data_IF_985568120137
#
_entry.id   IF_985568120137
#
_cell.length_a   1.000
_cell.length_b   1.000
_cell.length_c   1.000
_cell.angle_alpha   90.00
_cell.angle_beta   90.00
_cell.angle_gamma   90.00
#
_symmetry.space_group_name_H-M   'P 1'
#
loop_
_entity.id
_entity.type
_entity.pdbx_description
1 polymer ?
#
# COMPACT_ATOMS: atom_id res chain seq x y z
N UNK A 1 2.25 26.25 0.39
CA UNK A 1 2.84 25.19 1.12
C UNK A 1 4.66 25.15 0.33
N UNK A 2 5.52 25.33 1.60
CA UNK A 2 6.92 24.82 0.68
C UNK A 2 6.88 23.54 0.52
N UNK A 3 7.39 22.77 -0.54
CA UNK A 3 7.35 21.49 -0.78
C UNK A 3 8.25 20.85 -0.23
N UNK A 4 9.02 21.62 0.77
CA UNK A 4 10.04 20.86 1.19
C UNK A 4 10.33 19.68 1.60
N UNK A 5 10.85 19.11 2.13
CA UNK A 5 11.18 17.60 2.80
C UNK A 5 11.56 17.90 4.23
N UNK A 6 11.03 18.29 5.11
CA UNK A 6 11.98 18.10 6.57
C UNK A 6 13.43 17.49 7.01
N UNK A 7 14.56 17.79 7.40
CA UNK A 7 15.23 16.74 7.89
C UNK A 7 15.04 15.99 9.14
N UNK A 8 14.90 15.12 8.92
CA UNK A 8 14.88 13.81 10.44
C UNK A 8 15.86 12.66 10.46
N UNK A 9 16.48 13.71 11.70
CA UNK A 9 17.46 12.63 12.17
C UNK A 9 16.59 11.83 13.42
N UNK A 10 16.48 10.36 13.15
CA UNK A 10 16.01 9.83 14.42
C UNK A 10 16.76 9.58 15.72
N UNK A 11 18.14 9.69 15.25
CA UNK A 11 19.02 9.65 16.41
C UNK A 11 18.94 10.79 17.67
N UNK A 12 19.05 11.89 17.14
CA UNK A 12 18.72 13.04 17.59
C UNK A 12 17.44 13.38 18.85
N UNK A 13 16.39 12.35 18.28
CA UNK A 13 15.14 12.66 18.68
C UNK A 13 14.44 11.25 19.43
N UNK A 14 15.33 10.13 18.76
CA UNK A 14 14.93 9.00 19.37
C UNK A 14 13.93 8.42 21.27
N UNK A 15 13.97 9.12 21.88
CA UNK A 15 13.47 9.56 23.03
C UNK A 15 12.14 10.60 23.47
N UNK A 16 12.18 11.28 22.53
CA UNK A 16 11.06 11.84 22.16
C UNK A 16 9.91 10.87 21.32
N UNK A 17 10.53 10.48 20.20
CA UNK A 17 10.06 9.47 19.31
C UNK A 17 9.43 8.63 20.02
N UNK A 18 10.50 7.86 21.13
CA UNK A 18 9.58 6.69 22.06
C UNK A 18 8.59 7.02 23.05
N UNK A 19 9.19 8.54 23.76
CA UNK A 19 7.52 9.05 24.17
C UNK A 19 6.33 9.33 23.38
N UNK A 20 6.23 9.15 22.06
CA UNK A 20 5.10 9.53 21.60
C UNK A 20 4.39 8.84 20.94
N UNK A 21 4.98 7.81 21.32
CA UNK A 21 4.83 6.36 20.24
C UNK A 21 4.32 5.55 21.77
N UNK A 22 4.22 5.91 22.41
CA UNK A 22 3.88 5.44 24.05
C UNK A 22 2.36 5.96 24.51
N UNK A 23 2.30 7.55 24.06
CA UNK A 23 1.21 7.97 24.09
C UNK A 23 0.47 7.58 23.10
N UNK A 24 1.54 7.82 21.61
CA UNK A 24 -0.17 7.30 20.94
C UNK A 24 -1.08 5.90 20.95
N UNK A 25 -0.03 5.37 21.48
CA UNK A 25 -0.59 4.16 22.07
C UNK A 25 -1.46 4.23 23.10
N UNK A 26 -1.78 4.89 23.95
CA UNK A 26 -2.57 4.62 25.54
C UNK A 26 -3.94 5.39 24.14
N UNK A 27 -3.94 6.38 23.64
CA UNK A 27 -5.36 6.95 23.05
C UNK A 27 -5.39 5.80 21.74
N UNK A 28 -4.69 4.85 21.22
CA UNK A 28 -5.05 3.89 20.14
C UNK A 28 -5.84 2.98 20.69
N UNK A 29 -4.76 2.55 21.85
CA UNK A 29 -5.89 1.51 23.08
C UNK A 29 -7.15 2.02 23.70
N UNK A 30 -7.66 2.93 23.27
CA UNK A 30 -9.17 3.52 24.15
C UNK A 30 -9.42 3.37 22.45
N UNK A 31 -8.81 3.88 21.51
CA UNK A 31 -9.49 3.83 20.16
C UNK A 31 -10.61 2.56 19.68
N UNK A 32 -8.75 1.33 19.80
CA UNK A 32 -9.22 -0.35 19.64
C UNK A 32 -10.64 -1.26 20.77
N UNK A 33 -10.58 -0.12 22.08
CA UNK A 33 -11.71 -0.48 22.76
C UNK A 33 -12.71 -0.25 22.42
N UNK A 34 -12.96 0.90 21.68
CA UNK A 34 -13.97 1.68 22.01
C UNK A 34 -15.09 1.53 20.47
N UNK A 35 -14.25 1.38 19.73
CA UNK A 35 -14.69 1.17 18.16
C UNK A 35 -14.75 -0.21 17.47
N UNK A 36 -16.40 -0.37 17.09
CA UNK A 36 -16.15 -1.59 16.30
C UNK A 36 -15.42 -2.15 15.38
N UNK A 37 -15.37 -3.53 15.14
CA UNK A 37 -14.02 -4.11 14.67
C UNK A 37 -13.96 -3.77 13.36
N UNK A 38 -12.81 -3.50 12.54
CA UNK A 38 -13.16 -2.90 10.94
C UNK A 38 -12.17 -3.61 10.52
N UNK A 39 -12.07 -4.37 9.67
CA UNK A 39 -11.09 -5.41 8.64
C UNK A 39 -9.84 -4.70 9.16
N UNK A 40 -8.39 -5.60 9.10
CA UNK A 40 -7.44 -5.10 9.23
C UNK A 40 -7.25 -3.91 10.19
N UNK A 41 -7.81 -4.42 11.48
CA UNK A 41 -7.78 -3.03 12.98
C UNK A 41 -7.06 -1.39 12.27
N UNK A 42 -8.32 -1.42 11.40
CA UNK A 42 -8.17 0.10 10.31
C UNK A 42 -9.08 0.74 11.34
N UNK A 43 -9.71 0.17 12.24
CA UNK A 43 -10.95 0.95 13.01
C UNK A 43 -10.14 2.03 14.62
N UNK A 44 -8.32 1.18 14.65
CA UNK A 44 -7.90 1.98 15.64
C UNK A 44 -6.85 2.75 15.02
N UNK A 45 -6.59 3.39 13.87
CA UNK A 45 -5.35 4.02 13.60
C UNK A 45 -5.57 5.70 14.12
N UNK A 46 -4.30 6.25 13.39
CA UNK A 46 -4.66 7.56 13.26
C UNK A 46 -4.92 8.23 11.97
N UNK A 47 -5.41 9.87 11.23
CA UNK A 47 -4.72 10.27 10.18
C UNK A 47 -4.42 11.85 10.40
N UNK A 48 -3.60 11.89 9.67
CA UNK A 48 -2.46 13.37 9.48
C UNK A 48 -3.60 14.41 8.85
N UNK A 49 -3.74 15.60 9.73
CA UNK A 49 -4.38 16.79 9.57
C UNK A 49 -3.50 17.84 9.97
N UNK A 50 -3.64 18.89 9.20
CA UNK A 50 -2.93 20.02 9.35
C UNK A 50 -2.02 20.36 10.56
N UNK A 51 -2.66 20.12 11.41
CA UNK A 51 -2.40 20.27 12.76
C UNK A 51 -1.18 19.07 13.53
N UNK A 52 -1.66 17.63 13.30
CA UNK A 52 -0.93 16.64 13.59
C UNK A 52 -1.92 15.84 13.50
N UNK A 53 -2.00 14.79 14.50
CA UNK A 53 -2.56 13.46 14.66
C UNK A 53 -4.11 13.37 15.19
N UNK A 54 -5.10 13.18 14.47
CA UNK A 54 -6.62 12.55 14.72
C UNK A 54 -6.89 11.40 14.61
N UNK A 55 -7.92 10.80 15.56
CA UNK A 55 -9.05 9.36 15.24
C UNK A 55 -10.25 10.32 14.71
N UNK A 56 -10.90 9.36 13.91
CA UNK A 56 -11.83 9.27 13.64
C UNK A 56 -12.84 9.27 14.65
N UNK A 57 -14.03 10.37 14.72
CA UNK A 57 -15.05 9.59 15.98
C UNK A 57 -14.88 8.11 16.74
N UNK A 58 -14.92 8.21 17.44
CA UNK A 58 -14.56 6.86 18.52
C UNK A 58 -16.26 6.97 19.22
N UNK A 59 -16.88 5.76 18.86
CA UNK A 59 -18.30 5.31 19.75
C UNK A 59 -18.45 5.08 21.47
N UNK A 60 -18.35 6.16 21.85
CA UNK A 60 -18.05 5.93 23.38
C UNK A 60 -19.05 7.27 24.09
N UNK A 61 -19.88 7.06 24.86
CA UNK A 61 -20.86 8.19 25.14
C UNK A 61 -21.21 8.79 23.94
N UNK A 62 -20.88 9.99 23.66
CA UNK A 62 -21.59 11.11 23.23
C UNK A 62 -20.73 11.36 21.83
N UNK A 63 -19.88 10.16 21.77
CA UNK A 63 -19.04 10.32 20.49
C UNK A 63 -17.86 11.35 20.92
N UNK A 64 -16.44 10.69 20.61
CA UNK A 64 -15.33 11.23 20.64
C UNK A 64 -14.17 11.46 19.71
N UNK A 65 -13.54 12.77 19.30
CA UNK A 65 -12.60 12.90 18.34
C UNK A 65 -11.57 13.01 19.74
N UNK A 66 -10.10 12.49 19.10
CA UNK A 66 -9.05 12.65 19.53
C UNK A 66 -8.17 13.12 18.70
N UNK A 67 -7.46 14.45 19.22
CA UNK A 67 -6.42 15.29 18.48
C UNK A 67 -4.99 15.19 18.94
N UNK A 68 -3.89 15.08 19.12
CA UNK A 68 -2.86 14.98 19.24
C UNK A 68 -2.40 16.23 18.15
N UNK A 69 -2.56 17.86 18.84
CA UNK A 69 -2.33 18.60 18.16
C UNK A 69 -0.90 18.80 18.16
N UNK A 70 0.40 18.97 17.33
CA UNK A 70 1.74 19.07 17.39
C UNK A 70 1.71 20.34 16.78
N UNK A 71 1.21 21.27 17.07
CA UNK A 71 1.73 22.89 16.73
C UNK A 71 1.57 23.49 18.40
N UNK A 72 0.10 23.35 18.86
CA UNK A 72 0.03 24.14 20.39
C UNK A 72 0.44 22.68 21.16
N UNK A 73 1.46 21.51 20.95
CA UNK A 73 1.53 20.45 21.93
C UNK A 73 0.43 20.19 22.82
N UNK A 74 -0.79 19.54 22.32
CA UNK A 74 -1.81 19.59 23.32
C UNK A 74 -2.35 18.05 22.91
N UNK A 75 -2.97 17.36 23.84
CA UNK A 75 -3.82 16.16 23.32
C UNK A 75 -5.44 16.86 23.61
N UNK A 76 -5.92 17.15 22.51
CA UNK A 76 -7.47 17.87 22.45
C UNK A 76 -8.63 16.46 22.52
N UNK A 77 -9.45 16.42 23.01
CA UNK A 77 -10.56 15.97 22.97
C UNK A 77 -12.35 16.72 22.79
N UNK A 78 -12.34 16.58 21.65
CA UNK A 78 -13.93 17.03 21.35
C UNK A 78 -14.85 16.26 21.61
N UNK A 79 -15.74 16.19 21.82
CA UNK A 79 -17.28 15.18 22.33
C UNK A 79 -18.15 15.58 21.13
N UNK A 80 -19.53 15.22 20.33
CA UNK A 80 -20.21 15.12 19.91
C UNK A 80 -21.44 16.39 20.16
N UNK A 81 -21.46 16.55 21.42
CA UNK A 81 -22.16 18.22 21.66
C UNK A 81 -21.11 19.35 21.76
N UNK A 82 -20.49 19.00 21.30
CA UNK A 82 -19.00 20.59 21.05
C UNK A 82 -18.56 20.08 22.41
N UNK A 83 -18.58 19.84 23.32
CA UNK A 83 -17.56 19.99 24.99
C UNK A 83 -16.25 19.41 24.41
N UNK A 84 -15.08 20.61 24.89
CA UNK A 84 -13.81 20.04 24.59
C UNK A 84 -13.14 20.05 25.50
N UNK A 85 -12.42 19.45 25.64
CA UNK A 85 -11.12 19.17 27.01
C UNK A 85 -9.98 19.16 26.49
N UNK A 86 -8.41 19.29 27.07
CA UNK A 86 -7.19 19.11 26.50
C UNK A 86 -6.14 19.39 27.88
N UNK A 87 -5.21 18.77 27.34
CA UNK A 87 -3.81 18.85 28.35
C UNK A 87 -2.53 19.07 27.51
N UNK A 88 -1.58 19.20 27.88
CA UNK A 88 -0.09 19.63 27.37
C UNK A 88 0.56 18.46 27.13
N UNK A 89 0.55 18.48 25.94
CA UNK A 89 1.83 17.16 25.21
C UNK A 89 3.19 18.05 25.30
N UNK A 90 4.24 16.90 26.03
CA UNK A 90 5.44 17.45 26.79
C UNK A 90 6.56 16.82 27.74
N UNK A 91 7.30 16.89 28.00
CA UNK A 91 7.86 15.94 28.80
C UNK A 91 6.88 15.85 30.33
N UNK A 92 6.93 14.33 30.55
CA UNK A 92 6.04 13.08 31.30
C UNK A 92 6.78 11.83 31.31
N UNK A 93 5.24 11.14 32.41
CA UNK A 93 5.89 9.71 32.40
C UNK A 93 4.76 9.28 31.37
N UNK A 94 4.79 8.17 31.07
CA UNK A 94 3.40 7.47 31.04
C UNK A 94 2.49 7.12 31.44
N UNK A 95 2.77 6.90 32.78
CA UNK A 95 1.75 6.82 33.82
C UNK A 95 0.93 7.49 34.16
N UNK A 96 2.00 9.31 34.34
CA UNK A 96 0.92 10.55 34.20
C UNK A 96 0.53 10.78 32.96
N UNK A 97 0.87 10.52 31.70
CA UNK A 97 0.27 10.85 30.34
C UNK A 97 -1.43 9.68 30.09
N UNK A 98 -1.40 8.85 30.90
CA UNK A 98 -2.13 8.05 30.97
C UNK A 98 -3.21 8.32 31.68
N UNK A 99 -3.16 8.63 32.92
CA UNK A 99 -3.83 9.36 34.01
C UNK A 99 -4.72 10.86 33.48
N UNK A 100 -3.87 11.45 32.59
CA UNK A 100 -4.19 12.74 32.43
C UNK A 100 -5.84 12.60 31.12
N UNK A 101 -4.97 11.23 29.97
CA UNK A 101 -6.07 11.48 29.04
C UNK A 101 -7.29 10.34 29.53
N UNK A 102 -6.91 9.46 30.52
CA UNK A 102 -8.25 8.76 31.27
C UNK A 102 -8.83 10.09 32.13
N UNK A 103 -8.56 10.90 32.75
CA UNK A 103 -9.07 12.48 32.94
C UNK A 103 -9.86 12.52 31.50
N UNK A 104 -9.16 12.95 30.63
CA UNK A 104 -9.56 13.54 29.06
C UNK A 104 -10.88 12.81 29.02
N UNK A 105 -11.12 11.93 29.05
CA UNK A 105 -12.39 10.69 28.28
C UNK A 105 -13.16 11.09 29.30
N UNK A 106 -13.33 11.01 30.62
CA UNK A 106 -14.17 11.08 31.34
C UNK A 106 -14.46 12.31 31.29
N UNK A 107 -14.32 13.47 31.26
CA UNK A 107 -14.43 14.48 30.92
C UNK A 107 -15.46 14.94 29.57
N UNK A 108 -15.14 14.36 28.82
CA UNK A 108 -15.54 14.20 27.84
C UNK A 108 -17.30 13.25 27.91
N UNK A 109 -17.12 12.74 29.03
CA UNK A 109 -18.60 12.22 28.81
C UNK A 109 -17.96 10.33 28.30
N UNK A 110 -17.31 9.90 28.14
CA UNK A 110 -16.75 8.62 27.54
C UNK A 110 -16.07 8.11 28.93
N UNK A 111 -15.91 6.49 28.35
CA UNK A 111 -15.39 5.58 29.58
C UNK A 111 -14.02 5.33 29.47
N UNK A 112 -13.22 5.45 30.09
CA UNK A 112 -11.79 5.31 29.88
C UNK A 112 -11.31 3.95 30.35
N UNK A 113 -11.80 2.53 29.82
CA UNK A 113 -11.17 1.21 29.98
C UNK A 113 -10.94 0.90 28.75
N UNK A 114 -9.63 0.45 28.86
CA UNK A 114 -8.94 -0.59 28.06
C UNK A 114 -8.10 -0.83 28.10
N UNK A 115 -7.00 -1.97 27.74
CA UNK A 115 -6.04 -2.57 28.36
C UNK A 115 -4.67 -1.99 28.10
N UNK A 116 -4.26 -2.09 29.14
CA UNK A 116 -3.07 -1.17 29.48
C UNK A 116 -1.61 -1.65 29.50
N UNK A 117 -1.73 -2.50 28.42
CA UNK A 117 0.19 -2.93 27.75
C UNK A 117 0.17 -2.33 26.68
N UNK A 118 1.47 -2.12 26.60
CA UNK A 118 1.97 -1.90 24.91
C UNK A 118 2.09 -2.87 24.07
N UNK A 119 1.57 -2.94 22.67
CA UNK A 119 1.69 -3.57 21.44
C UNK A 119 2.67 -3.23 21.02
N UNK A 120 3.36 -4.58 19.94
CA UNK A 120 4.49 -4.09 19.44
C UNK A 120 5.96 -3.50 19.95
N UNK A 121 6.35 -3.48 20.99
CA UNK A 121 6.98 -3.19 21.26
C UNK A 121 7.98 -4.68 22.67
N UNK A 122 9.13 -4.54 22.18
CA UNK A 122 9.57 -5.43 23.07
C UNK A 122 9.91 -5.30 24.49
N UNK A 123 9.64 -6.43 25.45
CA UNK A 123 9.57 -6.48 27.10
C UNK A 123 8.75 -5.32 27.45
N UNK A 124 7.74 -4.69 27.28
CA UNK A 124 6.42 -4.24 27.28
C UNK A 124 6.55 -3.98 29.09
N UNK A 125 6.38 -2.88 29.57
CA UNK A 125 5.93 -2.06 30.99
C UNK A 125 4.29 -1.48 30.89
N UNK A 126 3.44 -2.05 31.68
CA UNK A 126 2.31 -1.44 31.67
C UNK A 126 2.12 0.27 31.55
N UNK A 127 1.47 0.72 31.00
CA UNK A 127 1.26 2.36 31.04
C UNK A 127 1.03 2.88 32.36
N UNK A 128 0.44 2.19 33.25
CA UNK A 128 0.00 2.72 34.61
C UNK A 128 1.16 2.73 35.39
N UNK A 129 2.37 2.09 35.11
CA UNK A 129 3.70 1.53 35.86
C UNK A 129 4.78 1.74 35.20
N UNK A 130 4.92 2.86 33.97
CA UNK A 130 6.28 3.22 33.50
C UNK A 130 5.77 4.92 33.82
N UNK A 131 6.64 4.88 34.99
CA UNK A 131 7.43 6.13 35.76
C UNK A 131 8.66 6.47 35.40
N UNK A 132 8.69 6.21 33.88
CA UNK A 132 9.84 6.77 33.35
C UNK A 132 10.09 7.99 33.15
N UNK A 133 10.73 8.70 33.26
CA UNK A 133 10.85 10.65 32.66
C UNK A 133 11.08 10.35 31.26
N UNK A 134 10.32 10.87 30.62
CA UNK A 134 10.77 11.21 28.89
C UNK A 134 11.25 12.46 28.73
N UNK A 135 12.10 12.65 27.94
CA UNK A 135 12.16 14.29 27.14
C UNK A 135 10.83 14.15 26.34
N UNK A 136 10.62 15.89 26.08
CA UNK A 136 9.66 15.44 24.93
C UNK A 136 10.45 17.29 24.13
N UNK A 137 10.70 16.82 22.81
CA UNK A 137 11.55 18.11 21.81
C UNK A 137 10.30 18.56 21.05
N UNK A 138 9.52 19.44 20.97
CA UNK A 138 8.71 20.07 20.88
C UNK A 138 8.93 20.51 19.10
N UNK A 139 10.26 20.51 19.04
CA UNK A 139 10.42 21.38 17.46
C UNK A 139 10.96 19.83 16.39
N UNK A 140 11.11 18.83 16.84
CA UNK A 140 11.44 16.91 16.11
C UNK A 140 10.26 16.58 16.12
N UNK A 141 8.82 17.11 17.23
CA UNK A 141 8.00 16.51 16.73
C UNK A 141 7.48 17.67 15.45
N UNK A 142 7.25 18.45 15.44
CA UNK A 142 6.94 19.22 14.28
C UNK A 142 7.41 19.06 12.97
N UNK A 143 8.73 18.78 13.23
CA UNK A 143 9.86 18.38 12.22
C UNK A 143 8.74 17.00 11.38
N UNK A 144 8.76 15.55 12.74
CA UNK A 144 8.07 14.03 12.11
C UNK A 144 6.69 14.85 11.63
N UNK A 145 5.52 15.46 12.19
CA UNK A 145 4.77 16.19 11.55
C UNK A 145 4.48 16.45 10.13
N UNK A 146 5.57 17.48 10.03
CA UNK A 146 5.83 17.86 8.84
C UNK A 146 6.30 16.82 7.63
N UNK A 147 7.22 15.79 8.30
CA UNK A 147 7.34 14.70 7.29
C UNK A 147 6.07 13.73 6.99
N UNK A 148 5.27 13.68 8.09
CA UNK A 148 3.96 12.98 7.86
C UNK A 148 2.93 13.32 6.79
N UNK A 149 2.95 14.59 6.91
CA UNK A 149 2.14 15.64 5.85
C UNK A 149 2.71 15.45 4.38
N UNK A 150 4.20 15.29 4.48
CA UNK A 150 4.93 15.23 2.78
C UNK A 150 4.44 13.75 2.62
N UNK A 151 4.91 12.75 3.11
CA UNK A 151 4.40 11.37 2.96
C UNK A 151 3.18 11.07 2.82
N UNK A 152 2.04 11.54 3.34
CA UNK A 152 0.41 11.47 3.22
C UNK A 152 0.18 12.10 1.97
N UNK A 153 0.36 13.46 1.09
CA UNK A 153 0.24 13.61 0.01
C UNK A 153 0.76 12.58 -1.11
N UNK A 154 2.20 11.86 -0.84
CA UNK A 154 2.54 11.03 -1.74
C UNK A 154 2.06 9.79 -1.86
N UNK A 155 1.53 9.11 -0.38
CA UNK A 155 0.80 8.23 -0.48
C UNK A 155 -0.72 8.32 -0.63
N UNK A 156 -1.55 9.71 -0.88
CA UNK A 156 -2.91 9.56 -1.17
C UNK A 156 -2.91 9.57 -2.65
N UNK A 157 -1.58 10.07 -3.43
CA UNK A 157 -1.53 10.33 -4.82
C UNK A 157 -1.68 8.89 -5.00
N UNK A 158 -0.23 7.97 -4.58
CA UNK A 158 -0.24 6.51 -4.96
C UNK A 158 -1.71 5.70 -4.97
N UNK A 159 -2.53 5.74 -3.89
CA UNK A 159 -3.75 5.46 -3.62
C UNK A 159 -4.47 5.39 -5.14
N UNK A 160 -4.55 6.74 -5.24
CA UNK A 160 -5.86 7.19 -6.64
C UNK A 160 -5.50 6.23 -7.87
N UNK A 161 -4.48 5.56 -7.79
CA UNK A 161 -4.01 4.34 -9.50
C UNK A 161 -4.59 3.48 -9.26
N UNK A 162 -5.38 2.58 -8.38
CA UNK A 162 -5.85 1.26 -7.56
C UNK A 162 -7.24 1.64 -7.72
N UNK A 163 -7.81 0.47 -8.49
CA UNK A 163 -9.26 0.34 -7.99
C UNK A 163 -10.03 -0.61 -7.29
N UNK A 164 -8.89 -1.41 -6.60
CA UNK A 164 -9.57 -2.44 -5.98
C UNK A 164 -9.60 -2.02 -4.70
N UNK A 165 -9.22 -2.70 -3.53
CA UNK A 165 -9.61 -2.53 -1.62
C UNK A 165 -7.88 -2.20 -1.64
N UNK A 166 -7.98 -0.49 -0.65
CA UNK A 166 -7.10 0.00 -0.39
C UNK A 166 -7.16 0.60 0.99
N UNK A 167 -6.44 0.56 1.63
CA UNK A 167 -6.35 1.43 3.09
C UNK A 167 -6.47 2.67 2.92
N UNK A 168 -7.05 3.20 3.62
CA UNK A 168 -6.59 4.61 4.04
C UNK A 168 -5.04 4.92 4.22
N UNK A 169 -4.58 6.19 3.80
CA UNK A 169 -3.47 6.56 4.50
C UNK A 169 -3.90 6.63 5.90
N UNK A 170 -3.09 6.04 7.14
CA UNK A 170 -3.69 5.96 8.22
C UNK A 170 -1.77 5.78 9.19
N UNK A 171 -1.97 6.04 10.29
CA UNK A 171 -1.04 5.74 11.16
C UNK A 171 -1.33 4.26 12.02
N UNK A 172 -0.47 3.65 12.05
CA UNK A 172 -0.86 2.36 12.95
C UNK A 172 0.05 2.83 14.41
N UNK A 173 -0.71 3.09 15.54
CA UNK A 173 0.23 3.52 16.86
C UNK A 173 1.18 1.95 17.36
N UNK A 174 0.67 1.19 17.07
CA UNK A 174 1.77 0.11 17.03
C UNK A 174 3.03 -0.09 16.82
N UNK A 175 3.72 0.02 15.46
CA UNK A 175 4.78 0.32 15.08
C UNK A 175 5.15 1.69 14.47
N UNK A 176 4.17 2.59 15.10
CA UNK A 176 4.42 4.23 14.95
C UNK A 176 4.46 3.94 13.21
N UNK A 177 4.15 3.62 12.33
CA UNK A 177 4.38 3.43 11.12
C UNK A 177 3.00 4.48 10.17
N UNK A 178 3.20 5.33 9.59
CA UNK A 178 2.13 5.81 8.33
C UNK A 178 2.18 4.94 7.10
N UNK A 179 1.17 4.03 6.69
CA UNK A 179 1.02 3.17 5.78
C UNK A 179 0.21 3.10 4.82
N UNK A 180 -0.07 3.10 3.66
CA UNK A 180 -1.07 2.56 3.05
C UNK A 180 -0.62 0.82 2.17
N UNK A 181 -1.87 0.51 2.49
CA UNK A 181 -2.08 -1.44 1.86
C UNK A 181 -2.85 -1.55 0.45
N UNK A 182 -2.73 -1.94 -0.66
CA UNK A 182 -3.12 -2.45 -1.56
C UNK A 182 -3.60 -3.85 -1.71
N UNK A 183 -4.85 -4.19 -2.12
CA UNK A 183 -5.26 -5.65 -2.00
C UNK A 183 -5.59 -6.13 -3.27
N UNK A 184 -5.05 -7.65 -3.87
CA UNK A 184 -5.40 -8.33 -4.88
C UNK A 184 -6.97 -8.37 -5.13
N UNK A 185 -7.49 -8.90 -4.34
CA UNK A 185 -8.80 -9.55 -4.19
C UNK A 185 -9.21 -10.75 -3.87
N UNK A 186 -7.98 -11.24 -3.88
CA UNK A 186 -7.56 -12.94 -3.24
C UNK A 186 -7.21 -13.46 -1.71
N UNK A 187 -7.82 -14.82 -1.04
CA UNK A 187 -7.51 -15.17 -0.14
C UNK A 187 -6.11 -15.19 0.30
N UNK A 188 -5.17 -14.75 1.42
CA UNK A 188 -3.87 -15.34 1.93
C UNK A 188 -4.20 -16.62 2.40
N UNK A 189 -2.50 -17.44 2.61
CA UNK A 189 -2.29 -18.40 3.36
C UNK A 189 -2.67 -17.41 5.54
N UNK A 190 -2.82 -18.60 5.95
CA UNK A 190 -2.69 -17.95 7.62
C UNK A 190 -0.88 -17.30 7.83
N UNK A 191 -1.55 -16.20 8.54
CA UNK A 191 -0.22 -15.64 9.01
C UNK A 191 0.41 -16.28 9.94
N UNK A 192 1.75 -16.43 9.98
CA UNK A 192 2.32 -17.26 11.04
C UNK A 192 2.40 -16.17 12.39
N UNK A 193 2.10 -15.23 12.67
CA UNK A 193 1.86 -14.70 13.70
C UNK A 193 3.25 -14.23 15.04
N UNK A 194 3.31 -14.32 15.75
CA UNK A 194 4.30 -14.18 16.40
C UNK A 194 4.97 -12.58 16.33
N UNK A 195 3.85 -11.39 16.28
CA UNK A 195 4.38 -10.43 16.39
C UNK A 195 4.59 -9.44 18.12
N UNK A 196 5.49 -9.11 18.45
CA UNK A 196 5.72 -8.55 20.19
C UNK A 196 4.58 -8.47 20.24
N UNK A 197 4.37 -8.91 22.23
CA UNK A 197 3.26 -8.58 22.43
C UNK A 197 1.78 -7.95 21.75
N UNK A 198 1.67 -8.44 20.91
CA UNK A 198 0.48 -8.62 19.87
C UNK A 198 -0.29 -9.89 19.48
N UNK A 199 -1.43 -10.16 20.23
CA UNK A 199 -2.11 -11.59 19.91
C UNK A 199 -2.48 -11.60 18.19
N UNK A 200 -1.84 -13.26 18.13
CA UNK A 200 -1.74 -13.95 17.19
C UNK A 200 -2.85 -13.33 15.97
N UNK A 201 -4.02 -13.31 16.64
CA UNK A 201 -5.59 -13.43 15.87
C UNK A 201 -5.71 -12.23 15.07
N UNK A 202 -4.89 -11.15 15.47
CA UNK A 202 -5.11 -9.94 15.01
C UNK A 202 -4.18 -9.55 14.09
N UNK A 203 -3.37 -10.24 14.36
CA UNK A 203 -2.20 -10.30 13.05
C UNK A 203 -2.78 -11.00 11.64
N UNK A 204 -3.42 -12.29 12.08
CA UNK A 204 -3.69 -13.33 11.35
C UNK A 204 -5.25 -12.35 10.32
N UNK A 205 -6.43 -11.50 11.32
CA UNK A 205 -7.08 -10.94 10.82
C UNK A 205 -6.39 -9.86 9.82
N UNK A 206 -5.88 -9.31 10.33
CA UNK A 206 -4.41 -8.32 9.55
C UNK A 206 -4.13 -8.86 8.11
N UNK A 207 -3.71 -10.27 7.80
CA UNK A 207 -3.42 -10.28 6.82
C UNK A 207 -3.93 -11.97 6.48
N UNK A 208 -5.07 -11.40 6.06
CA UNK A 208 -6.14 -12.97 5.49
C UNK A 208 -6.66 -12.41 4.18
N UNK A 209 -5.81 -11.63 3.39
CA UNK A 209 -6.23 -11.37 2.21
C UNK A 209 -4.32 -10.90 1.54
N UNK A 210 -4.21 -11.51 0.25
CA UNK A 210 -2.87 -10.67 -0.44
C UNK A 210 -3.07 -9.19 -0.67
N UNK A 211 -1.83 -8.68 0.18
CA UNK A 211 -1.52 -7.48 -0.06
C UNK A 211 -0.10 -7.16 -0.56
N UNK A 212 -0.38 -5.72 -0.92
CA UNK A 212 1.38 -5.14 -1.39
C UNK A 212 0.90 -3.93 -0.35
N UNK A 213 1.86 -3.61 0.68
CA UNK A 213 1.75 -3.21 1.59
C UNK A 213 3.38 -1.82 1.69
N UNK A 214 2.93 -0.73 1.70
CA UNK A 214 4.21 0.44 1.55
C UNK A 214 4.15 1.11 3.09
N UNK A 215 4.74 1.69 3.66
CA UNK A 215 5.07 2.86 4.63
C UNK A 215 6.12 3.31 5.30
N UNK A 216 6.50 3.58 5.78
CA UNK A 216 6.93 4.93 6.60
C UNK A 216 7.38 5.20 8.28
N UNK A 217 8.59 4.67 8.65
CA UNK A 217 8.55 4.35 9.88
C UNK A 217 9.79 6.40 10.22
N UNK A 218 9.99 6.84 11.52
CA UNK A 218 10.53 7.60 11.47
C UNK A 218 12.06 7.30 12.59
N UNK A 219 12.26 5.91 12.20
CA UNK A 219 13.11 5.12 12.78
C UNK A 219 12.46 4.59 13.74
N UNK A 220 13.46 3.08 14.23
CA UNK A 220 13.31 2.19 15.22
C UNK A 220 12.89 0.40 14.66
N UNK A 221 12.41 0.18 15.37
CA UNK A 221 12.05 -1.42 14.89
C UNK A 221 12.82 -2.29 14.24
N UNK A 222 14.52 -2.10 14.25
CA UNK A 222 15.09 -2.92 13.48
C UNK A 222 16.07 -2.20 12.40
N UNK A 223 15.62 -0.57 12.28
CA UNK A 223 16.29 0.53 11.91
C UNK A 223 16.65 1.73 12.46
N UNK A 224 17.88 1.79 12.69
CA UNK A 224 18.06 3.38 13.40
C UNK A 224 17.87 4.79 12.50
N UNK A 225 17.26 4.84 11.62
CA UNK A 225 16.95 6.03 10.59
C UNK A 225 15.90 5.64 10.43
N UNK A 226 15.31 7.04 9.86
CA UNK A 226 13.54 7.14 8.75
C UNK A 226 13.70 6.61 7.43
N UNK A 227 12.80 5.56 7.50
CA UNK A 227 13.11 5.00 6.13
C UNK A 227 11.40 4.65 5.86
N UNK A 228 11.24 4.18 4.03
CA UNK A 228 10.48 3.99 3.49
C UNK A 228 10.52 2.49 3.24
N UNK A 229 9.40 1.82 3.87
CA UNK A 229 9.01 0.23 3.54
C UNK A 229 8.08 -0.38 2.45
N UNK A 230 8.26 -1.21 1.82
CA UNK A 230 7.46 -2.20 1.25
C UNK A 230 7.64 -3.60 1.12
N UNK A 231 6.74 -4.34 0.90
CA UNK A 231 6.40 -6.03 1.73
C UNK A 231 5.13 -6.40 0.67
N UNK A 232 4.95 -7.75 0.49
CA UNK A 232 4.03 -8.35 0.41
C UNK A 232 3.47 -9.41 1.18
N UNK A 233 2.05 -9.82 1.00
CA UNK A 233 1.73 -11.07 2.25
C UNK A 233 0.90 -11.88 1.47
N UNK A 234 0.79 -12.95 0.94
CA UNK A 234 2.19 -13.86 1.18
C UNK A 234 3.29 -13.44 0.31
N UNK A 235 4.65 -12.97 0.45
CA UNK A 235 5.89 -13.17 -0.32
C UNK A 235 5.68 -13.84 -1.66
N UNK A 236 5.32 -13.20 -2.94
CA UNK A 236 5.18 -13.73 -4.22
C UNK A 236 6.92 -14.29 -4.10
N UNK A 237 7.15 -15.35 -5.04
CA UNK A 237 8.12 -15.98 -5.34
C UNK A 237 9.51 -14.59 -6.47
N UNK A 238 10.39 -15.01 -5.54
CA UNK A 238 11.96 -13.66 -6.78
C UNK A 238 11.33 -12.52 -6.26
N UNK A 239 10.36 -12.01 -5.35
CA UNK A 239 9.78 -10.73 -4.84
C UNK A 239 11.52 -10.27 -4.42
N UNK A 240 12.03 -10.51 -3.21
CA UNK A 240 13.55 -10.67 -2.94
C UNK A 240 14.66 -9.86 -3.86
N UNK A 241 14.42 -10.41 -5.19
CA UNK A 241 15.44 -10.18 -6.35
C UNK A 241 14.52 -9.20 -7.00
N UNK A 242 13.80 -8.97 -7.15
CA UNK A 242 12.76 -7.32 -7.99
C UNK A 242 13.42 -6.32 -8.33
N UNK A 243 14.06 -5.95 -9.35
CA UNK A 243 14.24 -4.89 -9.19
C UNK A 243 13.50 -3.62 -8.89
N UNK A 244 13.73 -2.81 -7.57
CA UNK A 244 13.23 -1.66 -7.27
C UNK A 244 13.66 -0.48 -7.83
N UNK A 245 13.36 0.54 -7.68
CA UNK A 245 13.49 2.04 -7.78
C UNK A 245 13.26 3.06 -6.38
N UNK A 246 13.73 3.95 -6.21
CA UNK A 246 15.12 4.36 -6.80
C UNK A 246 16.25 3.39 -6.81
N UNK A 247 17.40 3.69 -7.14
CA UNK A 247 18.91 2.89 -7.07
C UNK A 247 18.96 2.89 -5.56
N UNK A 248 18.86 3.96 -4.60
CA UNK A 248 19.20 3.86 -3.30
C UNK A 248 18.11 2.63 -2.09
N UNK A 249 16.75 2.47 -3.10
CA UNK A 249 15.87 1.20 -2.17
C UNK A 249 17.02 -0.11 -2.75
N UNK A 250 16.51 -0.78 -1.13
CA UNK A 250 17.19 -2.23 -1.08
C UNK A 250 16.43 -3.41 -0.57
N UNK A 251 16.76 -4.64 -0.59
CA UNK A 251 16.18 -5.41 0.45
C UNK A 251 16.71 -5.93 1.62
N UNK A 252 16.06 -5.58 2.90
CA UNK A 252 16.60 -6.01 3.91
C UNK A 252 16.23 -7.52 4.93
N UNK A 253 17.37 -8.14 4.98
CA UNK A 253 17.16 -9.42 5.05
C UNK A 253 16.29 -9.82 6.49
N UNK A 254 16.41 -8.84 7.46
CA UNK A 254 16.09 -9.04 8.65
C UNK A 254 14.92 -8.72 8.90
N UNK A 255 14.06 -7.55 8.27
CA UNK A 255 12.79 -7.28 8.24
C UNK A 255 12.10 -7.93 6.97
N UNK A 256 12.82 -8.47 5.90
CA UNK A 256 12.14 -9.26 4.71
C UNK A 256 11.37 -8.25 3.77
N UNK A 257 11.69 -6.70 3.78
CA UNK A 257 11.32 -5.98 2.76
C UNK A 257 11.99 -5.09 2.57
N UNK A 258 11.51 -4.45 1.44
CA UNK A 258 12.39 -3.65 0.73
C UNK A 258 12.18 -2.12 1.40
N UNK A 259 13.71 -1.56 1.78
CA UNK A 259 13.49 -0.13 2.13
C UNK A 259 14.17 0.81 1.61
N UNK A 260 13.61 2.12 1.70
CA UNK A 260 13.95 2.87 1.18
C UNK A 260 14.62 4.43 2.16
N UNK A 261 15.51 4.40 2.19
CA UNK A 261 16.09 5.68 3.32
C UNK A 261 15.40 7.01 3.28
N UNK A 262 15.12 7.56 4.23
CA UNK A 262 14.32 8.59 4.03
C UNK A 262 15.05 10.13 3.29
N UNK A 263 16.31 9.62 3.82
CA UNK A 263 17.31 11.00 3.94
C UNK A 263 17.41 11.12 2.08
N UNK A 264 17.97 9.49 1.50
CA UNK A 264 17.56 9.46 -0.14
C UNK A 264 16.59 10.73 -1.09
N UNK A 265 15.14 10.24 -0.26
CA UNK A 265 14.08 10.44 -1.02
C UNK A 265 14.35 12.05 -0.56
N UNK A 266 14.25 12.84 0.74
CA UNK A 266 14.75 13.81 0.98
C UNK A 266 15.93 14.60 0.17
N UNK A 267 17.20 14.57 -0.48
CA UNK A 267 17.94 14.52 -0.65
C UNK A 267 17.84 14.61 -2.37
N UNK A 268 16.55 13.97 -2.73
CA UNK A 268 16.24 13.37 -4.49
C UNK A 268 16.27 14.97 -4.77
N UNK A 269 16.42 15.59 -6.81
CA UNK A 269 16.13 16.22 -7.13
C UNK A 269 14.50 16.71 -6.76
N UNK A 270 13.54 15.92 -6.87
CA UNK A 270 12.16 15.68 -6.53
C UNK A 270 12.09 14.31 -5.88
N UNK A 271 11.63 14.84 -4.60
CA UNK A 271 11.24 13.80 -3.08
C UNK A 271 10.20 13.43 -3.66
N UNK A 272 9.17 13.62 -4.73
CA UNK A 272 7.95 13.29 -4.54
C UNK A 272 7.73 11.94 -5.63
N UNK A 273 8.68 12.36 -6.73
CA UNK A 273 9.02 11.63 -7.73
C UNK A 273 9.67 10.01 -6.98
N UNK A 274 10.84 10.47 -6.37
CA UNK A 274 11.89 9.20 -5.92
C UNK A 274 10.65 8.71 -4.71
N UNK A 275 10.29 8.68 -4.12
CA UNK A 275 8.98 8.00 -3.33
C UNK A 275 7.52 7.66 -3.89
N UNK A 276 7.72 8.38 -4.94
CA UNK A 276 6.52 7.26 -6.05
C UNK A 276 6.97 6.50 -6.99
N UNK A 277 8.58 6.40 -7.30
CA UNK A 277 9.22 5.64 -7.58
C UNK A 277 8.84 3.87 -7.25
N UNK A 278 9.62 4.56 -6.04
CA UNK A 278 9.82 3.40 -4.74
C UNK A 278 8.32 2.18 -4.91
N UNK A 279 6.81 3.53 -4.14
CA UNK A 279 5.75 2.78 -3.94
C UNK A 279 5.73 1.88 -5.37
N UNK A 280 5.39 2.46 -6.64
CA UNK A 280 5.12 1.64 -7.99
C UNK A 280 6.15 0.45 -8.46
N UNK A 281 7.25 0.81 -8.24
CA UNK A 281 8.25 -0.45 -8.54
C UNK A 281 8.41 -1.36 -7.46
N UNK A 282 7.80 -1.31 -6.39
CA UNK A 282 7.85 -2.47 -5.12
C UNK A 282 6.37 -2.90 -5.37
N UNK A 283 5.34 -2.11 -5.73
CA UNK A 283 3.80 -2.53 -5.63
C UNK A 283 3.97 -3.64 -7.62
N UNK A 284 4.53 -3.00 -8.60
CA UNK A 284 4.79 -3.92 -9.69
C UNK A 284 5.18 -5.04 -9.57
N UNK A 285 6.48 -5.28 -8.66
CA UNK A 285 7.20 -6.30 -8.39
C UNK A 285 6.08 -7.13 -7.36
N UNK A 286 5.32 -6.63 -6.57
CA UNK A 286 4.26 -7.64 -5.88
C UNK A 286 3.19 -8.20 -6.48
N UNK A 287 2.91 -7.79 -7.07
CA UNK A 287 1.43 -7.34 -8.23
C UNK A 287 1.95 -8.29 -9.44
N UNK A 288 3.52 -8.25 -10.13
CA UNK A 288 3.21 -8.33 -11.16
C UNK A 288 3.74 -10.26 -10.76
N UNK A 289 4.55 -10.48 -10.12
CA UNK A 289 5.40 -11.91 -9.22
C UNK A 289 4.31 -12.20 -8.72
N UNK A 290 3.25 -11.89 -7.61
CA UNK A 290 1.50 -12.55 -7.33
C UNK A 290 1.05 -12.82 -8.35
N UNK A 291 1.04 -12.45 -9.37
CA UNK A 291 -0.04 -12.93 -10.89
C UNK A 291 -1.29 -11.82 -10.25
N UNK A 292 -1.71 -10.65 -9.64
CA UNK A 292 -2.39 -10.04 -9.52
C UNK A 292 -3.42 -9.36 -11.27
N UNK A 293 -4.83 -9.15 -11.05
CA UNK A 293 -5.05 -8.92 -11.97
C UNK A 293 -4.38 -7.41 -12.52
N UNK A 294 -3.64 -6.80 -12.81
CA UNK A 294 -3.40 -5.93 -12.63
C UNK A 294 -4.17 -4.76 -13.80
N UNK A 295 -4.50 -5.28 -14.79
CA UNK A 295 -5.91 -4.31 -16.09
C UNK A 295 -7.38 -3.86 -15.20
N UNK A 296 -7.35 -5.11 -13.99
CA UNK A 296 -9.10 -4.95 -13.46
C UNK A 296 -8.62 -3.90 -12.16
N UNK A 297 -7.19 -3.98 -11.57
CA UNK A 297 -6.70 -3.25 -10.07
C UNK A 297 -6.80 -1.50 -10.54
N UNK A 298 -5.71 -1.41 -11.73
CA UNK A 298 -4.97 -0.13 -11.96
C UNK A 298 -5.91 0.80 -12.66
N UNK A 299 -5.07 2.21 -12.44
CA UNK A 299 -6.03 2.95 -13.77
C UNK A 299 -4.82 4.27 -13.19
N UNK A 300 -4.91 5.24 -14.13
CA UNK A 300 -4.32 5.98 -14.20
C UNK A 300 -4.19 7.05 -12.78
N UNK A 301 -3.19 7.77 -12.58
CA UNK A 301 -3.15 8.77 -11.46
C UNK A 301 -4.27 9.58 -11.04
N UNK A 302 -5.61 9.50 -10.17
CA UNK A 302 -5.89 11.09 -10.04
C UNK A 302 -5.68 12.33 -10.02
N UNK A 303 -6.20 13.12 -11.53
CA UNK A 303 -5.78 14.86 -11.13
C UNK A 303 -7.15 15.25 -10.39
N UNK A 304 -7.20 16.45 -9.76
CA UNK A 304 -7.83 17.42 -9.45
C UNK A 304 -8.71 17.68 -10.57
N UNK A 305 -10.35 17.84 -10.29
CA UNK A 305 -11.06 18.19 -11.06
C UNK A 305 -11.68 17.07 -12.14
N UNK A 306 -11.03 16.02 -12.20
CA UNK A 306 -11.80 14.77 -13.39
C UNK A 306 -11.80 13.57 -12.41
N UNK A 307 -13.15 13.30 -12.88
CA UNK A 307 -13.69 12.48 -12.76
C UNK A 307 -13.13 11.01 -13.67
N UNK A 308 -12.43 9.79 -13.37
CA UNK A 308 -12.43 9.07 -13.94
C UNK A 308 -12.94 8.56 -14.86
N UNK A 309 -12.74 8.53 -16.13
CA UNK A 309 -13.89 7.56 -17.16
C UNK A 309 -14.19 6.12 -16.84
N UNK A 310 -15.95 5.89 -16.51
CA UNK A 310 -16.10 4.60 -15.86
C UNK A 310 -15.74 3.77 -16.88
N UNK A 311 -15.60 2.49 -16.80
CA UNK A 311 -14.70 1.20 -17.66
C UNK A 311 -16.02 0.86 -18.56
N UNK A 312 -17.56 1.00 -17.82
CA UNK A 312 -18.31 0.90 -19.31
C UNK A 312 -18.79 1.58 -20.25
N UNK A 313 -17.75 3.03 -19.96
CA UNK A 313 -17.40 4.29 -21.13
C UNK A 313 -16.99 3.91 -21.85
N UNK A 314 -15.36 3.45 -21.41
CA UNK A 314 -14.38 3.32 -21.85
C UNK A 314 -14.85 1.63 -23.23
N UNK A 315 -15.57 0.69 -22.73
CA UNK A 315 -16.35 -0.41 -23.51
C UNK A 315 -16.82 0.49 -24.50
N UNK A 316 -17.72 1.43 -24.41
CA UNK A 316 -18.37 2.23 -25.45
C UNK A 316 -17.94 3.14 -26.31
N UNK A 317 -16.98 3.81 -25.97
CA UNK A 317 -15.76 5.06 -26.54
C UNK A 317 -14.54 4.28 -26.43
N UNK A 318 -14.16 2.54 -26.25
CA UNK A 318 -13.65 2.09 -27.30
C UNK A 318 -13.85 2.24 -28.30
N UNK A 319 -13.02 2.89 -29.11
CA UNK A 319 -13.36 2.95 -30.20
C UNK A 319 -14.00 2.00 -30.94
N UNK A 320 -14.93 2.05 -31.59
CA UNK A 320 -15.98 0.49 -32.69
C UNK A 320 -14.90 0.30 -33.48
N UNK A 321 -14.06 -0.64 -33.26
CA UNK A 321 -12.72 -1.13 -33.59
C UNK A 321 -12.27 0.08 -34.73
N UNK A 322 -11.70 1.25 -33.61
CA UNK A 322 -11.06 2.01 -34.87
C UNK A 322 -9.82 0.97 -35.43
N UNK A 323 -9.65 0.93 -36.64
CA UNK A 323 -9.56 0.55 -37.99
C UNK A 323 -7.68 -0.89 -37.90
N UNK A 324 -7.37 -0.40 -36.49
CA UNK A 324 -6.03 -0.53 -35.91
C UNK A 324 -6.19 -2.61 -35.87
N UNK A 325 -5.99 -2.50 -37.10
CA UNK A 325 -6.16 -4.26 -37.95
C UNK A 325 -4.65 -4.94 -36.10
N UNK A 326 -5.23 -6.20 -36.08
CA UNK A 326 -3.61 -7.33 -35.79
C UNK A 326 -3.39 -7.40 -37.13
N UNK A 327 -1.90 -6.94 -37.25
CA UNK A 327 -1.50 -7.55 -38.57
C UNK A 327 -0.82 -8.98 -38.60
N UNK A 328 -0.98 -9.85 -39.46
CA UNK A 328 -0.29 -11.02 -39.14
C UNK A 328 1.14 -10.94 -40.49
N UNK A 329 2.46 -11.49 -39.57
CA UNK A 329 3.45 -11.51 -40.61
C UNK A 329 3.76 -12.88 -40.29
N UNK A 330 3.88 -14.12 -41.44
CA UNK A 330 3.75 -15.47 -41.37
C UNK A 330 5.13 -15.36 -42.43
N UNK A 331 6.33 -16.51 -41.85
CA UNK A 331 7.01 -17.14 -42.64
C UNK A 331 7.15 -18.30 -42.48
N UNK A 332 7.96 -19.07 -42.98
CA UNK A 332 8.04 -21.01 -43.54
C UNK A 332 8.10 -21.37 -42.17
N UNK A 333 8.68 -21.01 -41.62
CA UNK A 333 8.68 -21.99 -39.79
C UNK A 333 8.67 -21.33 -38.90
N UNK A 334 7.91 -19.69 -38.73
CA UNK A 334 7.89 -18.91 -37.22
C UNK A 334 6.74 -17.90 -38.17
N UNK A 335 6.02 -16.94 -37.81
CA UNK A 335 5.35 -16.10 -37.54
C UNK A 335 5.15 -14.71 -36.51
N UNK A 336 4.52 -13.97 -36.71
CA UNK A 336 4.04 -12.75 -35.69
C UNK A 336 3.11 -11.94 -36.05
N UNK A 337 1.84 -11.74 -34.99
CA UNK A 337 1.13 -11.19 -34.63
C UNK A 337 1.42 -9.46 -33.96
N UNK A 338 1.19 -8.87 -34.78
CA UNK A 338 1.92 -7.33 -34.57
C UNK A 338 0.59 -6.25 -34.29
N UNK A 339 0.63 -5.42 -33.86
CA UNK A 339 -0.78 -4.41 -33.40
C UNK A 339 0.63 -2.69 -33.36
N UNK A 340 0.25 -1.46 -34.09
CA UNK A 340 0.58 -0.64 -33.65
C UNK A 340 -0.32 0.56 -33.71
N UNK A 341 -0.18 1.00 -32.14
CA UNK A 341 -0.91 2.09 -31.73
C UNK A 341 -0.30 3.36 -31.02
N UNK A 342 -0.67 4.36 -31.61
CA UNK A 342 0.06 5.71 -31.45
C UNK A 342 1.60 5.67 -31.86
N UNK A 343 1.97 4.94 -33.52
CA UNK A 343 3.27 4.84 -33.10
C UNK A 343 3.96 3.63 -32.67
N UNK A 344 3.56 3.40 -31.30
CA UNK A 344 3.76 2.10 -31.10
C UNK A 344 3.40 0.74 -31.10
N UNK A 345 4.72 -0.40 -31.47
CA UNK A 345 4.05 -1.47 -31.68
C UNK A 345 4.39 -2.73 -30.42
N UNK A 346 3.33 -3.42 -30.22
CA UNK A 346 3.16 -4.35 -29.77
C UNK A 346 3.17 -5.38 -30.72
N UNK A 347 3.57 -6.90 -29.81
CA UNK A 347 4.02 -8.16 -30.57
C UNK A 347 3.58 -9.84 -30.22
N UNK A 348 3.57 -10.37 -30.55
CA UNK A 348 3.18 -11.46 -30.34
C UNK A 348 3.79 -12.35 -31.03
N UNK A 349 5.32 -13.49 -31.20
CA UNK A 349 5.82 -14.62 -32.13
C UNK A 349 5.13 -15.88 -31.48
N UNK A 350 5.27 -16.51 -32.78
CA UNK A 350 4.60 -18.31 -32.62
C UNK A 350 5.78 -18.54 -33.64
N UNK A 351 5.99 -20.02 -33.46
CA UNK A 351 6.79 -20.58 -34.17
C UNK A 351 6.12 -22.18 -35.04
N UNK A 352 6.09 -22.37 -36.22
CA UNK A 352 4.76 -23.59 -36.76
C UNK A 352 5.97 -24.43 -36.22
N UNK A 353 5.34 -26.40 -35.81
CA UNK A 353 5.40 -27.19 -35.56
C UNK A 353 4.81 -27.94 -36.85
N UNK A 354 5.14 -28.35 -38.09
CA UNK A 354 4.51 -28.93 -39.24
C UNK A 354 3.81 -28.07 -39.37
N UNK A 355 2.03 -28.88 -40.10
CA UNK A 355 0.93 -28.12 -40.88
C UNK A 355 -0.12 -27.90 -40.03
N UNK A 356 -0.51 -28.23 -38.97
CA UNK A 356 -1.52 -28.59 -38.20
C UNK A 356 -1.03 -28.21 -36.65
N UNK A 357 0.02 -27.43 -36.23
CA UNK A 357 0.37 -27.00 -35.09
C UNK A 357 1.15 -25.45 -35.11
N UNK A 358 0.67 -24.70 -33.83
CA UNK A 358 1.68 -23.56 -33.80
C UNK A 358 1.76 -23.43 -32.19
N UNK A 359 2.83 -22.80 -31.94
CA UNK A 359 3.49 -22.75 -30.86
C UNK A 359 3.39 -21.32 -30.40
N UNK A 360 2.99 -21.01 -29.75
CA UNK A 360 3.28 -19.55 -29.22
C UNK A 360 4.32 -19.06 -28.00
N UNK A 361 5.48 -18.68 -28.44
CA UNK A 361 6.57 -18.70 -27.48
C UNK A 361 7.24 -16.79 -26.76
N UNK A 362 6.49 -15.82 -27.45
CA UNK A 362 6.67 -14.79 -26.74
C UNK A 362 5.45 -14.07 -26.96
N UNK A 363 5.18 -13.07 -26.30
CA UNK A 363 4.10 -11.56 -26.36
C UNK A 363 5.04 -10.55 -25.47
N UNK A 364 5.05 -9.44 -26.44
CA UNK A 364 5.76 -8.11 -25.68
C UNK A 364 4.44 -7.07 -25.78
N UNK A 365 4.06 -6.15 -24.74
CA UNK A 365 3.56 -4.99 -24.98
C UNK A 365 4.20 -3.66 -24.30
N UNK A 366 4.65 -3.12 -25.19
CA UNK A 366 5.11 -1.77 -24.48
C UNK A 366 5.00 -1.00 -23.39
N UNK A 367 5.34 -0.52 -22.12
CA UNK A 367 4.76 0.34 -21.31
C UNK A 367 3.42 1.21 -21.34
N UNK A 368 3.66 2.12 -22.56
CA UNK A 368 2.88 2.93 -23.35
C UNK A 368 1.49 2.17 -23.91
N UNK A 369 1.88 1.22 -23.87
CA UNK A 369 0.39 -0.12 -24.04
C UNK A 369 -0.31 -0.78 -23.15
N UNK A 370 -0.09 -0.63 -22.17
CA UNK A 370 0.05 -1.54 -21.03
C UNK A 370 -1.67 -0.88 -20.18
N UNK A 371 -2.68 -1.82 -20.17
CA UNK A 371 -3.51 -1.65 -19.63
C UNK A 371 -4.63 -1.36 -20.75
N UNK A 372 -4.45 -1.11 -21.96
CA UNK A 372 -5.29 -0.93 -23.34
C UNK A 372 -5.41 -2.57 -23.99
N UNK A 373 -5.43 -3.60 -23.33
CA UNK A 373 -5.80 -4.95 -23.59
C UNK A 373 -4.93 -5.22 -24.78
N UNK A 374 -3.93 -5.12 -25.68
CA UNK A 374 -3.47 -5.22 -26.87
C UNK A 374 -2.38 -6.40 -26.72
N UNK A 375 -2.15 -6.88 -25.48
CA UNK A 375 -1.77 -8.42 -25.36
C UNK A 375 -3.07 -9.48 -25.77
N UNK A 376 -4.06 -9.03 -25.21
CA UNK A 376 -4.89 -10.06 -24.92
C UNK A 376 -5.59 -9.80 -26.44
N UNK A 377 -6.09 -8.84 -27.50
CA UNK A 377 -6.02 -8.76 -29.01
C UNK A 377 -5.11 -9.29 -29.77
N UNK A 378 -4.09 -9.57 -29.85
CA UNK A 378 -3.24 -10.30 -30.36
C UNK A 378 -3.17 -12.14 -29.92
N UNK A 379 -3.27 -12.66 -28.89
CA UNK A 379 -3.48 -13.74 -28.49
C UNK A 379 -5.30 -14.11 -28.98
N UNK A 380 -5.98 -13.20 -29.10
CA UNK A 380 -7.55 -13.60 -29.10
C UNK A 380 -7.26 -13.49 -30.91
N UNK A 381 -6.34 -12.89 -31.74
CA UNK A 381 -6.34 -12.96 -33.11
C UNK A 381 -6.08 -14.53 -33.63
N UNK A 382 -4.93 -14.84 -33.14
CA UNK A 382 -3.94 -16.47 -33.20
C UNK A 382 -5.00 -17.28 -32.81
N UNK A 383 -6.30 -17.00 -31.65
CA UNK A 383 -6.99 -18.01 -31.43
C UNK A 383 -7.78 -18.30 -32.88
N UNK A 384 -8.73 -17.23 -33.30
CA UNK A 384 -9.37 -16.91 -34.45
C UNK A 384 -8.67 -17.54 -35.97
N UNK A 385 -7.52 -17.00 -35.63
CA UNK A 385 -7.18 -17.60 -37.24
C UNK A 385 -6.72 -19.33 -37.00
N UNK A 386 -6.89 -19.72 -35.62
CA UNK A 386 -6.23 -21.45 -35.43
C UNK A 386 -7.88 -22.28 -35.79
N UNK A 387 -8.84 -21.50 -35.48
CA UNK A 387 -10.09 -22.29 -35.52
C UNK A 387 -10.25 -21.98 -37.35
N UNK A 388 -10.02 -20.86 -37.66
CA UNK A 388 -10.17 -20.64 -39.31
C UNK A 388 -9.24 -21.93 -40.18
N UNK A 389 -7.99 -22.09 -39.15
CA UNK A 389 -7.01 -22.50 -40.54
C UNK A 389 -6.54 -24.23 -40.04
N UNK A 390 -7.66 -24.89 -38.64
CA UNK A 390 -7.64 -26.07 -38.26
C UNK A 390 -6.67 -26.66 -37.41
N UNK A 391 -5.68 -25.09 -37.53
CA UNK A 391 -4.10 -25.65 -36.57
C UNK A 391 -4.71 -25.02 -35.22
N UNK A 392 -4.15 -26.32 -34.33
CA UNK A 392 -3.57 -26.26 -32.97
C UNK A 392 -3.15 -25.12 -32.17
N UNK A 393 -2.84 -25.09 -30.63
CA UNK A 393 -2.28 -24.05 -30.40
C UNK A 393 -1.23 -24.99 -29.03
N UNK A 394 0.23 -25.15 -29.08
CA UNK A 394 0.44 -25.01 -27.82
C UNK A 394 1.23 -23.42 -27.26
N UNK A 395 0.96 -22.50 -25.81
CA UNK A 395 1.18 -21.61 -25.28
C UNK A 395 2.03 -21.84 -24.44
N UNK A 396 3.36 -21.58 -24.58
CA UNK A 396 4.53 -21.93 -24.35
C UNK A 396 4.68 -20.37 -23.66
N UNK A 397 4.54 -19.29 -24.27
CA UNK A 397 4.31 -18.29 -23.60
C UNK A 397 3.43 -18.04 -22.25
N UNK A 398 4.15 -17.31 -21.25
CA UNK A 398 3.25 -17.22 -19.76
C UNK A 398 2.14 -16.19 -19.82
N UNK A 399 2.54 -14.99 -20.48
CA UNK A 399 1.26 -14.54 -20.95
C UNK A 399 0.63 -14.93 -22.02
N UNK A 400 0.17 -15.70 -22.79
CA UNK A 400 -0.72 -16.26 -23.59
C UNK A 400 -1.30 -17.68 -22.86
N UNK A 401 -0.22 -18.38 -22.12
CA UNK A 401 -1.17 -19.39 -21.19
C UNK A 401 -1.78 -18.55 -20.11
N UNK A 402 -1.88 -17.46 -19.36
CA UNK A 402 -2.37 -16.86 -18.68
C UNK A 402 -3.91 -16.04 -19.40
N UNK A 403 -4.00 -15.63 -20.58
CA UNK A 403 -5.05 -15.43 -21.30
C UNK A 403 -5.99 -16.54 -21.82
N UNK A 404 -5.25 -17.72 -22.14
CA UNK A 404 -6.11 -18.18 -22.88
C UNK A 404 -7.01 -19.49 -20.96
N UNK A 405 -6.12 -18.89 -20.55
CA UNK A 405 -6.75 -19.70 -18.82
C UNK A 405 -7.64 -19.29 -18.69
N UNK A 406 -7.94 -17.97 -19.09
CA UNK A 406 -9.24 -16.91 -18.78
C UNK A 406 -10.25 -17.22 -19.18
N UNK A 407 -10.23 -17.59 -20.71
CA UNK A 407 -11.28 -17.36 -21.30
C UNK A 407 -11.28 -19.26 -21.87
N UNK A 408 -12.28 -19.58 -21.38
CA UNK A 408 -12.74 -21.37 -21.07
C UNK A 408 -12.77 -21.68 -22.82
N UNK A 409 -13.72 -20.34 -23.66
CA UNK A 409 -13.78 -20.98 -24.96
C UNK A 409 -12.80 -20.97 -25.84
N UNK A 410 -11.90 -20.54 -25.18
CA UNK A 410 -10.62 -20.39 -26.40
C UNK A 410 -9.38 -21.70 -25.78
N UNK A 411 -10.24 -22.62 -25.59
CA UNK A 411 -9.52 -24.16 -25.04
C UNK A 411 -9.70 -25.25 -26.33
N UNK A 412 -10.99 -24.77 -27.27
CA UNK A 412 -10.97 -25.58 -28.28
C UNK A 412 -10.12 -25.79 -29.00
N UNK A 413 -8.95 -25.02 -29.63
CA UNK A 413 -7.93 -24.97 -30.29
C UNK A 413 -6.57 -25.26 -29.27
N UNK A 414 -6.94 -25.87 -28.08
CA UNK A 414 -5.41 -26.00 -27.53
C UNK A 414 -5.03 -27.90 -27.75
N UNK A 415 -3.59 -27.78 -28.73
CA UNK A 415 -4.03 -29.37 -28.28
C UNK A 415 -4.32 -30.12 -27.39
N UNK A 416 -4.67 -31.38 -27.73
CA UNK A 416 -5.07 -31.98 -26.19
C UNK A 416 -3.71 -32.90 -26.49
N UNK A 417 -3.01 -33.12 -25.08
CA UNK A 417 -2.07 -34.27 -24.77
C UNK A 417 -2.55 -35.57 -24.89
#
# INVERSE_FOLDING_TARGET
>A
MNNKWPHLDYLSWRETCSALHLYLQVAGKYRLAHTPWLNHSWNATFYVTPNGLASSPIPDGPGIEILFDFREHRVVGTCGEGRRASFDLGPSTVAAFHASFGQLISELGGTPTFNGQPNEVPNPIPFTEDHRDRPYDRDAVQRFHNALASVDRVFKTFRTSFLGKSSPVHLFWGALDLAVTRFSGRRAPLHPGGIPALPDHVTQEAYDREVSSAGFWPGGGGIDYPAFYAYAYPTPNGFRGASVRPDAAFWHDGLSEFILPYDAVQSAADPDEALMAFLISTYEAAAGLGGWDRDLLECAHGQPRQVRRPDAALAKNAPSAGDEKVEREDGASKGRYRMVIDGVEAEMTYSRAGEGLIIIDHTEVPAALRGRKVGERLVRQAIEDARGEGVAIIPLCPFAKAQIGRHPEWQDVLRRS
#
